data_IF_399835417917
#
_entry.id   IF_399835417917
#
_cell.length_a   1.000
_cell.length_b   1.000
_cell.length_c   1.000
_cell.angle_alpha   90.00
_cell.angle_beta   90.00
_cell.angle_gamma   90.00
#
_symmetry.space_group_name_H-M   'P 1'
#
loop_
_entity.id
_entity.type
_entity.pdbx_description
1 polymer ?
#
# COMPACT_ATOMS: atom_id res chain seq x y z
N UNK A 1 28.99 12.55 39.10
CA UNK A 1 29.14 13.16 37.47
C UNK A 1 27.65 12.73 37.19
N UNK A 2 26.30 13.70 37.30
CA UNK A 2 25.02 13.24 36.69
C UNK A 2 24.80 13.85 35.42
N UNK A 3 24.68 13.19 34.52
CA UNK A 3 23.97 13.52 33.47
C UNK A 3 23.09 13.06 33.34
N UNK A 4 21.89 13.61 33.52
CA UNK A 4 20.46 13.47 33.47
C UNK A 4 20.06 13.93 31.65
N UNK A 5 19.88 12.63 31.31
CA UNK A 5 19.59 12.61 29.96
C UNK A 5 18.00 12.76 29.61
N UNK A 6 17.27 13.59 30.52
CA UNK A 6 15.77 13.96 30.58
C UNK A 6 15.32 15.57 29.24
N UNK A 7 16.37 15.45 28.50
CA UNK A 7 16.02 16.79 27.34
C UNK A 7 16.06 15.78 25.74
N UNK A 8 14.55 16.60 25.44
CA UNK A 8 13.96 16.24 24.25
C UNK A 8 13.31 15.14 24.17
N UNK A 9 11.58 14.53 24.77
CA UNK A 9 10.64 14.28 24.70
C UNK A 9 9.83 15.17 24.35
N UNK A 10 9.83 16.70 24.00
CA UNK A 10 8.89 17.31 23.91
C UNK A 10 8.64 18.04 22.61
N UNK A 11 8.39 17.08 21.34
CA UNK A 11 7.86 17.78 20.40
C UNK A 11 6.26 17.79 19.38
N UNK A 12 5.88 18.73 20.17
CA UNK A 12 4.42 19.24 19.59
C UNK A 12 3.35 18.43 19.22
N UNK A 13 2.27 18.03 20.42
CA UNK A 13 0.96 17.37 20.24
C UNK A 13 0.24 18.02 19.19
N UNK A 14 -0.11 17.53 18.10
CA UNK A 14 -0.79 17.47 17.03
C UNK A 14 -0.43 16.00 15.92
N UNK A 15 -0.04 15.22 16.92
CA UNK A 15 -0.57 14.01 16.89
C UNK A 15 -1.59 13.47 17.29
N UNK A 16 -3.15 13.97 16.22
CA UNK A 16 -4.11 13.44 16.86
C UNK A 16 -4.19 11.88 15.83
N UNK A 17 -3.46 10.84 16.47
CA UNK A 17 -3.79 9.56 16.10
C UNK A 17 -3.58 8.58 17.15
N UNK A 18 -4.03 8.31 18.28
CA UNK A 18 -3.74 7.22 19.07
C UNK A 18 -2.87 5.84 18.91
N UNK A 19 -1.65 6.36 19.32
CA UNK A 19 -0.41 5.68 19.16
C UNK A 19 -0.34 4.78 20.19
N UNK A 20 -1.79 4.23 20.88
CA UNK A 20 -1.92 2.74 21.73
C UNK A 20 -3.10 1.57 21.45
N UNK A 21 -3.32 1.95 20.08
CA UNK A 21 -4.50 0.94 19.52
C UNK A 21 -4.02 -0.38 18.89
N UNK A 22 -2.58 -0.74 18.75
CA UNK A 22 -1.86 -1.77 18.26
C UNK A 22 -0.81 -2.00 18.99
N UNK A 23 -0.76 -2.12 20.19
CA UNK A 23 0.69 -2.59 20.71
C UNK A 23 1.19 -4.12 19.47
N UNK A 24 0.33 -4.80 19.76
CA UNK A 24 0.32 -5.98 18.85
C UNK A 24 -0.24 -5.87 17.40
N UNK A 25 0.38 -6.45 15.85
CA UNK A 25 -0.38 -6.20 14.71
C UNK A 25 -1.09 -6.85 15.25
N UNK A 26 -2.70 -6.80 14.62
CA UNK A 26 -3.78 -7.94 14.60
C UNK A 26 -3.93 -8.82 13.75
N UNK A 27 -2.57 -9.04 13.16
CA UNK A 27 -2.36 -10.11 12.18
C UNK A 27 -0.84 -10.47 11.89
N UNK A 28 -0.72 -11.44 11.50
CA UNK A 28 0.73 -12.02 11.25
C UNK A 28 1.24 -10.89 10.04
N UNK A 29 2.15 -10.17 10.58
CA UNK A 29 3.24 -9.55 9.14
C UNK A 29 4.50 -10.34 9.00
N UNK A 30 4.78 -10.37 7.72
CA UNK A 30 5.62 -11.30 6.94
C UNK A 30 6.62 -10.38 6.40
N UNK A 31 6.38 -9.01 6.40
CA UNK A 31 7.60 -8.01 5.91
C UNK A 31 6.95 -6.86 7.29
N UNK A 32 8.04 -6.01 7.57
CA UNK A 32 8.01 -5.08 8.12
C UNK A 32 7.57 -3.74 7.93
N UNK A 33 6.84 -3.11 9.23
CA UNK A 33 5.97 -1.73 8.56
C UNK A 33 7.06 -0.95 7.43
N UNK A 34 7.69 -0.91 7.83
CA UNK A 34 8.64 0.40 7.05
C UNK A 34 8.66 -0.06 5.49
N UNK A 35 9.09 -1.66 5.14
CA UNK A 35 8.89 -1.95 4.25
C UNK A 35 7.21 -1.91 3.45
N UNK A 36 6.43 -2.62 4.17
CA UNK A 36 4.42 -2.25 3.77
C UNK A 36 4.93 -0.95 3.62
N UNK A 37 4.78 0.36 3.78
CA UNK A 37 4.55 2.06 3.72
C UNK A 37 5.36 2.00 2.83
N UNK A 38 6.59 1.95 2.51
CA UNK A 38 8.01 2.76 1.30
C UNK A 38 7.38 2.32 0.17
N UNK A 39 7.54 3.00 -0.81
CA UNK A 39 7.05 3.18 -2.18
C UNK A 39 7.57 1.76 -3.06
N UNK A 40 6.85 1.46 -3.67
CA UNK A 40 7.50 0.71 -4.94
C UNK A 40 8.29 1.19 -6.35
N UNK A 41 9.45 1.69 -6.02
CA UNK A 41 9.89 2.20 -7.06
C UNK A 41 10.08 1.10 -8.46
N UNK A 42 9.89 2.04 -9.91
CA UNK A 42 10.01 1.05 -10.62
C UNK A 42 11.57 0.83 -10.38
N UNK A 43 11.64 -0.44 -11.89
CA UNK A 43 13.13 -0.96 -12.01
C UNK A 43 13.96 0.37 -12.75
N UNK A 44 14.92 0.24 -12.95
CA UNK A 44 15.78 1.35 -13.49
C UNK A 44 15.38 1.66 -15.22
N UNK A 45 14.90 0.67 -15.98
CA UNK A 45 14.76 0.39 -17.23
C UNK A 45 13.26 0.81 -17.61
N UNK A 46 12.50 1.26 -16.39
CA UNK A 46 11.12 1.53 -16.59
C UNK A 46 11.00 2.95 -16.28
N UNK A 47 9.76 3.76 -16.70
CA UNK A 47 9.90 5.27 -17.22
C UNK A 47 9.93 5.77 -15.79
N UNK A 48 10.88 7.03 -15.52
CA UNK A 48 10.93 7.59 -14.45
C UNK A 48 9.57 7.95 -13.53
N UNK A 49 8.62 7.53 -13.86
CA UNK A 49 7.34 7.97 -13.00
C UNK A 49 7.54 7.49 -11.74
N UNK A 50 7.17 8.83 -10.79
CA UNK A 50 6.49 8.14 -9.04
C UNK A 50 5.70 7.34 -9.51
N UNK A 51 5.81 6.45 -8.48
CA UNK A 51 4.70 5.90 -8.33
C UNK A 51 3.63 6.34 -7.36
N UNK A 52 2.05 5.87 -7.12
CA UNK A 52 1.19 5.88 -6.48
C UNK A 52 1.53 5.90 -4.98
N UNK A 53 1.09 6.43 -4.17
CA UNK A 53 1.11 6.02 -2.47
C UNK A 53 0.18 4.52 -2.42
N UNK A 54 0.48 3.74 -1.67
CA UNK A 54 -0.09 2.37 -1.58
C UNK A 54 -1.69 2.45 -1.04
N UNK A 55 -2.49 2.12 -1.08
CA UNK A 55 -3.87 2.04 -0.42
C UNK A 55 -3.88 0.87 0.90
N UNK A 56 -4.58 0.51 1.68
CA UNK A 56 -4.70 -0.08 2.57
C UNK A 56 -4.76 -1.80 2.07
N UNK A 57 -5.84 -1.55 1.02
CA UNK A 57 -5.74 -3.23 0.32
C UNK A 57 -4.58 -3.38 -0.25
N UNK A 58 -3.64 -3.01 -0.81
CA UNK A 58 -2.49 -2.62 -1.70
C UNK A 58 -1.25 -3.10 -0.48
N UNK A 59 -1.15 -2.80 0.35
CA UNK A 59 -0.15 -3.01 1.55
C UNK A 59 -0.34 -4.24 2.09
N UNK A 60 -1.56 -4.17 2.63
CA UNK A 60 -2.23 -6.34 2.66
C UNK A 60 -1.89 -7.04 1.74
N UNK A 61 -2.32 -6.71 0.96
CA UNK A 61 -1.72 -7.46 -0.34
C UNK A 61 -0.41 -8.18 -0.44
N UNK A 62 0.45 -6.88 -0.51
CA UNK A 62 2.01 -7.10 -0.25
C UNK A 62 2.23 -7.60 0.85
N UNK A 63 2.03 -7.64 1.78
CA UNK A 63 2.04 -8.53 3.05
C UNK A 63 2.15 -10.59 3.15
N UNK A 64 0.29 -10.21 2.56
CA UNK A 64 -0.11 -11.50 2.03
C UNK A 64 0.49 -12.27 0.77
N UNK A 65 0.99 -12.06 -0.02
CA UNK A 65 1.65 -12.14 -1.15
C UNK A 65 3.19 -12.63 -0.27
N UNK A 66 3.75 -11.77 0.71
CA UNK A 66 5.00 -12.13 1.31
C UNK A 66 5.22 -13.48 2.37
N UNK A 67 3.96 -13.47 2.60
CA UNK A 67 3.39 -14.52 3.42
C UNK A 67 3.35 -16.09 2.47
N UNK A 68 3.03 -16.02 1.40
CA UNK A 68 2.66 -17.00 0.29
C UNK A 68 4.07 -17.76 0.21
N UNK A 69 4.89 -16.46 -0.45
CA UNK A 69 6.19 -16.56 -0.52
C UNK A 69 7.32 -17.60 0.24
N UNK A 70 6.80 -16.89 1.44
CA UNK A 70 7.60 -17.58 2.46
C UNK A 70 7.24 -19.07 2.77
N UNK A 71 6.20 -19.65 2.65
CA UNK A 71 5.72 -20.76 2.59
C UNK A 71 6.04 -21.74 1.76
N UNK A 72 6.53 -21.04 0.57
CA UNK A 72 7.17 -21.51 -0.60
C UNK A 72 6.62 -21.92 -1.72
N UNK A 73 5.19 -21.62 -2.13
CA UNK A 73 4.61 -21.53 -2.84
C UNK A 73 4.42 -21.22 -4.36
N UNK A 74 6.06 -20.65 -4.91
CA UNK A 74 5.35 -19.33 -5.01
C UNK A 74 6.56 -18.30 -6.02
N UNK A 75 7.06 -19.20 -6.86
CA UNK A 75 7.76 -18.51 -8.14
C UNK A 75 7.66 -19.29 -9.92
N UNK A 76 7.37 -20.37 -9.80
CA UNK A 76 7.38 -21.28 -10.97
C UNK A 76 6.04 -21.46 -11.66
N UNK A 77 5.23 -20.68 -11.10
CA UNK A 77 3.63 -20.83 -11.54
C UNK A 77 3.55 -19.59 -12.27
N UNK A 78 3.30 -19.47 -13.73
CA UNK A 78 3.10 -18.26 -14.78
C UNK A 78 1.65 -16.89 -14.28
N UNK A 79 0.97 -18.14 -13.65
CA UNK A 79 -0.52 -17.53 -13.15
C UNK A 79 -0.56 -17.01 -11.58
N UNK A 80 0.75 -16.92 -10.89
CA UNK A 80 1.19 -16.49 -9.36
C UNK A 80 0.43 -15.37 -8.76
N UNK A 81 0.76 -14.37 -9.91
CA UNK A 81 0.18 -13.01 -10.13
C UNK A 81 -1.02 -13.07 -9.26
N UNK A 82 -2.25 -13.66 -10.65
CA UNK A 82 -3.39 -13.58 -10.54
C UNK A 82 -3.94 -13.97 -9.66
N UNK A 83 -3.69 -15.57 -9.23
CA UNK A 83 -3.93 -16.35 -8.31
C UNK A 83 -3.91 -15.63 -6.62
N UNK A 84 -2.86 -15.09 -6.50
CA UNK A 84 -2.29 -14.51 -5.48
C UNK A 84 -3.19 -12.57 -5.00
N UNK A 85 -3.44 -12.22 -6.44
CA UNK A 85 -4.27 -11.23 -6.34
C UNK A 85 -6.22 -11.44 -5.75
N UNK A 86 -6.20 -12.72 -6.24
CA UNK A 86 -7.58 -13.21 -6.58
C UNK A 86 -7.87 -13.67 -4.52
N UNK A 87 -6.88 -14.18 -4.37
CA UNK A 87 -6.98 -15.24 -2.60
C UNK A 87 -7.14 -13.97 -1.86
N UNK A 88 -5.62 -12.88 -2.00
CA UNK A 88 -5.78 -11.49 -1.31
C UNK A 88 -7.12 -11.15 -0.92
N UNK A 89 -7.90 -10.65 -2.35
CA UNK A 89 -8.86 -9.85 -2.06
C UNK A 89 -10.19 -10.60 -1.75
N UNK A 90 -11.00 -11.87 -1.74
CA UNK A 90 -11.33 -12.74 -0.82
C UNK A 90 -11.05 -12.67 0.45
N UNK A 91 -9.45 -12.93 1.11
CA UNK A 91 -9.11 -12.72 2.19
C UNK A 91 -9.53 -11.01 2.90
N UNK A 92 -9.18 -10.16 1.96
CA UNK A 92 -9.55 -9.12 2.73
C UNK A 92 -10.88 -8.62 2.84
N UNK A 93 -12.33 -9.23 2.01
CA UNK A 93 -13.12 -9.21 2.29
C UNK A 93 -13.74 -9.80 3.48
N UNK A 94 -12.74 -11.28 3.94
CA UNK A 94 -12.81 -11.81 5.09
C UNK A 94 -12.62 -11.51 6.36
N UNK A 95 -11.45 -10.11 6.04
CA UNK A 95 -10.87 -9.19 7.00
C UNK A 95 -11.33 -8.61 8.30
N UNK A 96 -11.10 -9.05 9.09
CA UNK A 96 -12.00 -8.32 10.67
C UNK A 96 -11.90 -6.91 10.39
N UNK A 97 -12.74 -5.95 11.25
CA UNK A 97 -12.59 -4.86 11.16
C UNK A 97 -11.03 -3.58 11.96
N UNK A 98 -11.06 -4.37 12.78
CA UNK A 98 -9.70 -4.44 13.05
C UNK A 98 -8.30 -4.09 12.59
N UNK A 99 -8.21 -5.30 11.62
CA UNK A 99 -7.22 -5.83 10.42
C UNK A 99 -7.24 -4.52 9.46
N UNK A 100 -8.52 -4.52 8.79
CA UNK A 100 -8.90 -3.36 7.70
C UNK A 100 -8.36 -1.96 8.76
N UNK A 101 -8.64 -1.62 9.52
CA UNK A 101 -8.22 -0.66 10.35
C UNK A 101 -6.65 -0.54 10.36
N UNK A 102 -6.03 -1.40 11.01
CA UNK A 102 -4.77 -1.65 11.34
C UNK A 102 -4.13 -0.69 9.57
N UNK A 103 -4.34 -2.01 8.37
CA UNK A 103 -4.25 -1.05 6.92
C UNK A 103 -4.78 -0.36 7.07
N UNK A 104 -5.68 0.31 7.38
CA UNK A 104 -5.82 1.98 6.94
C UNK A 104 -5.04 2.96 7.53
N UNK A 105 -4.28 2.62 8.92
CA UNK A 105 -3.44 3.72 9.51
C UNK A 105 -2.14 3.61 8.29
N UNK A 106 -1.84 2.12 8.13
CA UNK A 106 -0.67 1.99 7.16
C UNK A 106 -0.37 2.94 5.97
N UNK A 107 -2.03 2.63 5.39
CA UNK A 107 -2.20 3.21 4.26
C UNK A 107 -2.13 5.18 3.95
N UNK A 108 -2.50 5.80 5.36
CA UNK A 108 -2.28 7.01 5.81
C UNK A 108 -0.70 7.51 5.91
N UNK A 109 -0.08 6.68 6.90
CA UNK A 109 1.64 6.86 6.98
C UNK A 109 1.95 6.60 5.65
N UNK A 110 1.86 5.82 4.75
CA UNK A 110 2.20 5.52 3.22
C UNK A 110 2.02 6.80 2.31
N UNK A 111 0.94 7.69 2.61
CA UNK A 111 0.69 8.46 2.34
C UNK A 111 1.37 9.89 2.40
N UNK A 112 1.47 9.95 3.89
CA UNK A 112 2.07 11.12 4.21
C UNK A 112 3.53 10.97 4.22
N UNK A 113 4.24 10.05 4.17
CA UNK A 113 5.48 9.40 4.07
C UNK A 113 5.96 9.73 2.28
N UNK A 114 4.99 9.73 1.78
CA UNK A 114 4.98 9.70 0.05
C UNK A 114 4.89 11.14 0.02
N UNK A 115 3.94 11.98 0.46
CA UNK A 115 4.34 13.46 0.56
C UNK A 115 4.97 13.94 0.49
N UNK A 116 5.76 13.98 1.67
CA UNK A 116 7.13 14.13 2.26
C UNK A 116 8.06 14.76 1.18
N UNK A 117 8.04 12.91 0.16
CA UNK A 117 9.71 12.61 -0.16
C UNK A 117 9.03 13.07 -1.63
N UNK A 118 7.90 13.29 -1.95
CA UNK A 118 7.74 13.80 -3.66
C UNK A 118 6.56 14.98 -2.94
N UNK A 119 6.87 16.13 -2.39
CA UNK A 119 6.26 17.35 -2.08
C UNK A 119 5.14 17.94 -3.87
N UNK A 120 6.25 18.01 -5.03
CA UNK A 120 5.45 18.14 -6.22
C UNK A 120 4.95 17.08 -6.22
N UNK A 121 4.32 15.62 -6.37
CA UNK A 121 3.53 14.82 -7.05
C UNK A 121 1.98 15.25 -6.95
N UNK A 122 1.50 15.11 -8.25
CA UNK A 122 0.23 15.01 -8.61
C UNK A 122 -0.29 13.66 -9.54
N UNK A 123 -1.10 13.40 -9.00
CA UNK A 123 -2.27 12.24 -9.59
C UNK A 123 -2.69 12.67 -10.75
N UNK A 124 -1.91 12.22 -11.89
CA UNK A 124 -2.68 12.68 -13.08
C UNK A 124 -2.41 11.62 -14.49
N UNK A 125 -4.23 10.59 -14.19
CA UNK A 125 -4.08 9.49 -15.11
C UNK A 125 -4.24 9.86 -16.29
N UNK A 126 -3.47 9.21 -17.31
CA UNK A 126 -3.64 9.28 -18.44
C UNK A 126 -4.65 8.75 -19.20
N UNK A 127 -6.10 9.78 -19.83
CA UNK A 127 -7.24 9.64 -19.94
C UNK A 127 -6.80 8.29 -21.52
N UNK A 128 -7.87 7.83 -21.34
CA UNK A 128 -7.87 5.92 -22.75
C UNK A 128 -8.58 7.20 -23.73
N UNK A 129 -8.28 7.02 -25.25
CA UNK A 129 -9.12 7.24 -26.00
C UNK A 129 -10.31 6.36 -25.79
N UNK A 130 -11.87 6.63 -26.15
CA UNK A 130 -12.54 5.71 -26.46
C UNK A 130 -12.60 4.67 -27.64
N UNK A 131 -12.80 3.62 -27.16
CA UNK A 131 -12.25 2.74 -28.62
C UNK A 131 -13.25 3.17 -29.78
N UNK A 132 -12.72 3.26 -30.95
CA UNK A 132 -13.33 3.94 -32.56
C UNK A 132 -14.63 3.01 -32.37
N UNK A 133 -14.73 2.17 -31.94
CA UNK A 133 -15.62 1.06 -32.59
C UNK A 133 -17.40 1.74 -31.92
N UNK A 134 -17.32 2.92 -31.04
CA UNK A 134 -18.30 3.36 -30.82
C UNK A 134 -18.94 4.44 -31.71
N UNK A 135 -18.40 5.21 -32.69
CA UNK A 135 -18.62 5.74 -33.68
C UNK A 135 -19.65 5.38 -34.80
N UNK A 136 -19.97 4.12 -34.99
CA UNK A 136 -20.31 3.84 -36.56
C UNK A 136 -21.74 3.24 -35.75
N UNK A 137 -22.68 3.48 -35.05
CA UNK A 137 -24.05 2.89 -34.92
C UNK A 137 -25.03 3.81 -35.06
N UNK A 138 -25.13 4.64 -35.73
CA UNK A 138 -26.17 5.48 -36.27
C UNK A 138 -26.43 5.31 -37.58
N UNK A 139 -27.45 4.69 -38.58
CA UNK A 139 -28.01 5.04 -40.07
C UNK A 139 -28.48 3.80 -40.50
N UNK A 140 -29.54 3.38 -39.41
CA UNK A 140 -30.76 2.13 -40.62
C UNK A 140 -31.79 3.15 -40.25
N UNK A 141 -31.86 3.54 -41.40
CA UNK A 141 -33.56 4.17 -41.58
C UNK A 141 -34.17 2.93 -42.25
#
# INVERSE_FOLDING_TARGET
>A
MSTDLSFVLNTDSKTTYSNKSFETPPCELFLSVEQLISPVMPNKGTSKRIPRPLNSFMIFRRNFNAGIVAVGDSKRDRNFVAKVSSQASKAWGKASPRVKKFFSVLAEEAKLGHQRLFPEYQYSPKKKKPPSSLFNKTNKA
#
